data_IF_561491252202
#
_entry.id   IF_561491252202
#
_cell.length_a   1.000
_cell.length_b   1.000
_cell.length_c   1.000
_cell.angle_alpha   90.00
_cell.angle_beta   90.00
_cell.angle_gamma   90.00
#
_symmetry.space_group_name_H-M   'P 1'
#
loop_
_entity.id
_entity.type
_entity.pdbx_description
1 polymer ?
#
# COMPACT_ATOMS: atom_id res chain seq x y z
N UNK A 1 4.61 11.95 -1.58
CA UNK A 1 4.13 11.03 -2.49
C UNK A 1 3.35 11.49 -3.14
N UNK A 2 3.19 11.31 -4.71
CA UNK A 2 1.71 11.59 -5.43
C UNK A 2 0.86 10.08 -5.39
N UNK A 3 -0.64 10.12 -5.23
CA UNK A 3 -0.96 9.16 -5.85
C UNK A 3 -0.83 8.85 -7.17
N UNK A 4 -0.98 10.09 -8.26
CA UNK A 4 -0.97 9.43 -9.45
C UNK A 4 0.13 8.70 -10.28
N UNK A 5 1.64 9.14 -9.62
CA UNK A 5 2.29 8.65 -9.99
C UNK A 5 2.48 7.13 -9.48
N UNK A 6 2.30 7.44 -8.26
CA UNK A 6 2.31 5.65 -7.52
C UNK A 6 1.44 5.04 -8.40
N UNK A 7 0.47 5.23 -8.79
CA UNK A 7 -0.18 4.60 -9.01
C UNK A 7 0.11 3.89 -10.75
N UNK A 8 0.34 5.11 -11.35
CA UNK A 8 0.95 4.73 -12.44
C UNK A 8 2.49 3.46 -12.34
N UNK A 9 2.96 3.90 -11.86
CA UNK A 9 4.09 3.03 -11.27
C UNK A 9 3.87 1.46 -10.84
N UNK A 10 2.77 1.18 -9.93
CA UNK A 10 2.22 0.02 -9.62
C UNK A 10 1.19 -0.81 -11.44
N UNK A 11 0.47 0.05 -11.82
CA UNK A 11 0.49 -0.41 -13.26
C UNK A 11 0.88 -0.80 -13.74
N UNK A 12 2.16 -0.35 -14.13
CA UNK A 12 3.55 -1.01 -14.89
C UNK A 12 4.02 -2.03 -14.45
N UNK A 13 4.16 -2.23 -13.26
CA UNK A 13 4.11 -3.50 -12.62
C UNK A 13 3.23 -4.59 -12.66
N UNK A 14 2.46 -4.41 -12.37
CA UNK A 14 1.65 -5.32 -12.54
C UNK A 14 0.83 -5.67 -14.21
N UNK A 15 1.02 -5.28 -15.07
CA UNK A 15 1.13 -5.20 -16.49
C UNK A 15 2.18 -5.86 -16.86
N UNK A 16 3.17 -5.50 -16.29
CA UNK A 16 4.39 -6.55 -16.42
C UNK A 16 4.21 -8.05 -16.17
N UNK A 17 3.83 -8.50 -15.19
CA UNK A 17 3.53 -9.27 -14.20
C UNK A 17 2.92 -10.27 -15.14
N UNK A 18 2.09 -9.60 -15.52
CA UNK A 18 0.50 -10.35 -16.07
C UNK A 18 0.70 -10.55 -17.47
N UNK A 19 1.51 -9.69 -18.22
CA UNK A 19 2.39 -10.28 -19.43
C UNK A 19 3.07 -11.54 -19.44
N UNK A 20 4.34 -11.51 -18.16
CA UNK A 20 4.95 -12.85 -17.85
C UNK A 20 4.05 -14.08 -17.75
N UNK A 21 2.89 -13.88 -17.29
CA UNK A 21 2.16 -14.71 -16.39
C UNK A 21 1.28 -15.02 -18.11
N UNK A 22 0.81 -14.83 -19.57
CA UNK A 22 0.14 -14.23 -20.56
C UNK A 22 -0.94 -14.02 -19.76
N UNK A 23 -1.16 -13.65 -19.18
CA UNK A 23 -2.64 -13.35 -18.56
C UNK A 23 -3.33 -12.35 -19.90
N UNK A 24 -4.58 -12.79 -19.58
CA UNK A 24 -5.68 -11.49 -20.32
C UNK A 24 -6.06 -10.53 -20.51
N UNK A 25 -6.04 -10.49 -18.94
CA UNK A 25 -6.22 -8.97 -18.31
C UNK A 25 -6.80 -9.44 -16.77
N UNK A 26 -5.79 -8.00 -16.08
CA UNK A 26 -6.00 -8.29 -14.60
C UNK A 26 -7.51 -7.93 -14.20
N UNK A 27 -7.65 -9.03 -13.49
CA UNK A 27 -9.25 -8.47 -12.91
C UNK A 27 -9.33 -7.98 -11.47
N UNK A 28 -8.41 -8.39 -10.65
CA UNK A 28 -8.27 -7.71 -8.95
C UNK A 28 -6.52 -7.62 -8.76
N UNK A 29 -6.76 -6.13 -8.15
CA UNK A 29 -5.57 -5.50 -7.53
C UNK A 29 -5.37 -5.91 -5.64
N UNK A 30 -4.73 -6.40 -4.81
CA UNK A 30 -4.47 -6.06 -3.89
C UNK A 30 -3.56 -5.70 -3.16
N UNK A 31 -3.48 -3.94 -3.06
CA UNK A 31 -2.22 -3.09 -2.25
C UNK A 31 -1.97 -3.14 -0.47
N UNK A 32 -1.11 -3.21 -0.16
CA UNK A 32 -0.87 -3.41 0.98
C UNK A 32 -0.36 -1.78 1.43
N UNK A 33 -0.64 -0.61 1.71
CA UNK A 33 -0.14 0.85 1.84
C UNK A 33 -0.19 1.09 3.17
N UNK A 34 1.12 1.05 3.40
CA UNK A 34 1.16 1.92 4.82
C UNK A 34 1.20 2.97 5.49
N UNK A 35 0.94 3.10 6.63
CA UNK A 35 -0.08 4.33 7.51
C UNK A 35 0.93 5.29 7.15
N UNK A 36 2.46 5.23 7.19
CA UNK A 36 3.18 6.58 6.80
C UNK A 36 3.47 6.72 5.97
N UNK A 37 3.24 6.36 4.60
CA UNK A 37 3.30 6.62 3.10
C UNK A 37 2.34 7.98 3.12
N UNK A 38 1.14 8.01 3.74
CA UNK A 38 0.16 9.09 3.89
C UNK A 38 -0.55 9.50 2.86
N UNK A 39 -0.71 8.25 1.80
CA UNK A 39 -1.45 7.45 0.85
C UNK A 39 -2.97 8.25 1.30
N UNK A 40 -3.42 8.76 0.41
CA UNK A 40 -4.81 8.75 0.80
C UNK A 40 -5.79 7.41 -0.54
N UNK A 41 -6.12 6.89 0.53
CA UNK A 41 -6.86 5.36 -0.46
C UNK A 41 -7.83 5.46 -1.27
N UNK A 42 -8.66 6.71 -0.99
CA UNK A 42 -9.59 6.88 -2.66
C UNK A 42 -9.15 7.41 -3.42
N UNK A 43 -8.32 8.52 -2.95
CA UNK A 43 -7.53 9.26 -4.34
C UNK A 43 -6.48 8.11 -4.70
N UNK A 44 -5.90 7.26 -4.50
CA UNK A 44 -4.71 6.28 -5.21
C UNK A 44 -5.84 5.40 -5.86
N UNK A 45 -6.80 4.76 -5.61
CA UNK A 45 -7.78 4.37 -6.05
C UNK A 45 -8.39 4.71 -7.79
N UNK A 46 -8.82 6.01 -7.14
CA UNK A 46 -9.08 6.81 -8.72
C UNK A 46 -7.98 6.80 -9.45
N UNK A 47 -6.86 6.86 -9.05
CA UNK A 47 -5.60 7.39 -10.15
C UNK A 47 -5.31 6.01 -10.35
N UNK A 48 -5.31 4.79 -9.89
CA UNK A 48 -5.18 4.01 -10.34
C UNK A 48 -6.00 3.65 -11.44
N UNK A 49 -7.16 3.91 -11.39
CA UNK A 49 -8.69 3.72 -12.13
C UNK A 49 -8.41 4.60 -13.73
N UNK A 50 -8.03 5.65 -13.41
CA UNK A 50 -7.01 6.66 -14.75
C UNK A 50 -5.73 5.63 -15.03
N UNK A 51 -4.92 5.54 -14.46
CA UNK A 51 -3.74 5.08 -14.72
C UNK A 51 -3.69 3.45 -15.84
N UNK A 52 -4.89 3.51 -15.51
CA UNK A 52 -4.78 1.51 -16.11
C UNK A 52 -5.53 1.41 -17.28
N UNK A 53 -6.37 2.79 -17.41
CA UNK A 53 -7.17 2.62 -19.04
C UNK A 53 -6.51 2.49 -19.77
N UNK A 54 -7.04 1.40 -20.78
CA UNK A 54 -5.93 0.98 -21.97
C UNK A 54 -4.97 0.18 -21.68
N UNK A 55 -4.97 -0.51 -20.74
CA UNK A 55 -3.76 -1.34 -20.58
C UNK A 55 -4.67 -2.83 -19.52
N UNK A 56 -3.81 -3.75 -19.56
CA UNK A 56 -4.21 -5.27 -19.02
C UNK A 56 -5.53 -4.84 -17.22
N UNK A 57 -4.99 -3.67 -16.89
CA UNK A 57 -5.63 -3.49 -15.28
C UNK A 57 -6.99 -3.12 -15.50
N UNK A 58 -7.31 -2.27 -17.07
CA UNK A 58 -8.64 -1.81 -16.80
C UNK A 58 -9.54 -2.65 -16.60
N UNK A 59 -10.48 -1.96 -15.55
CA UNK A 59 -11.18 -2.42 -14.86
C UNK A 59 -11.08 -3.51 -13.76
N UNK A 60 -9.80 -3.48 -13.64
CA UNK A 60 -9.61 -4.07 -12.29
C UNK A 60 -9.90 -3.74 -11.17
N UNK A 61 -10.33 -4.97 -10.10
CA UNK A 61 -10.67 -4.43 -8.47
C UNK A 61 -9.90 -4.20 -7.97
N UNK A 62 -9.83 -2.70 -7.37
CA UNK A 62 -8.55 -2.74 -6.04
C UNK A 62 -8.87 -2.70 -4.86
N UNK A 63 -7.94 -3.52 -3.79
CA UNK A 63 -8.58 -3.38 -2.64
C UNK A 63 -7.45 -2.93 -2.10
N UNK A 64 -7.58 -2.19 -0.92
CA UNK A 64 -6.31 -1.56 -0.34
C UNK A 64 -6.65 -2.06 1.21
N UNK A 65 -5.78 -2.61 1.32
CA UNK A 65 -5.46 -3.05 2.95
C UNK A 65 -4.47 -1.88 3.64
N UNK A 66 -4.61 -1.17 4.69
CA UNK A 66 -3.74 -0.74 5.26
C UNK A 66 -2.81 -1.40 6.39
N UNK A 67 -1.72 -1.11 6.45
CA UNK A 67 -0.31 -1.50 7.23
C UNK A 67 -0.33 -0.41 8.30
N UNK A 68 -0.83 -0.97 9.41
CA UNK A 68 -0.15 0.07 10.59
C UNK A 68 0.96 0.16 10.59
N UNK A 69 1.53 1.34 11.02
CA UNK A 69 3.09 1.90 11.21
C UNK A 69 3.57 1.47 12.39
N UNK A 70 4.78 0.50 12.28
CA UNK A 70 5.72 0.12 13.33
C UNK A 70 6.73 0.94 13.22
N UNK A 71 7.30 0.78 14.91
CA UNK A 71 8.60 1.29 15.03
C UNK A 71 9.35 0.62 16.19
N UNK A 72 10.52 1.03 15.94
CA UNK A 72 11.35 -0.13 17.33
C UNK A 72 12.30 1.06 18.01
N UNK A 73 12.23 1.01 19.48
CA UNK A 73 13.22 1.58 20.10
C UNK A 73 14.50 1.44 20.50
N UNK A 74 15.42 1.57 20.14
CA UNK A 74 16.36 0.98 20.13
C UNK A 74 17.22 1.64 21.47
N UNK A 75 16.73 2.39 22.50
CA UNK A 75 17.18 1.91 24.34
C UNK A 75 16.23 1.09 24.98
N UNK A 76 14.89 0.85 24.67
CA UNK A 76 14.64 -0.16 25.27
C UNK A 76 14.18 -1.31 24.45
N UNK A 77 14.41 -1.21 22.89
CA UNK A 77 13.88 -2.57 22.45
C UNK A 77 12.60 -2.70 21.95
N UNK A 78 12.00 -1.88 22.47
CA UNK A 78 10.38 -2.10 22.27
C UNK A 78 9.67 -2.50 20.49
N UNK A 79 9.16 -3.10 20.01
CA UNK A 79 8.83 -3.18 18.64
C UNK A 79 7.50 -3.26 19.07
N UNK A 80 6.75 -2.38 17.97
CA UNK A 80 5.11 -2.28 17.67
C UNK A 80 4.78 -0.81 17.33
N UNK A 81 3.37 -0.75 17.72
CA UNK A 81 2.67 0.62 16.45
C UNK A 81 2.74 1.58 17.56
N UNK A 82 2.34 2.90 16.64
CA UNK A 82 2.77 3.95 17.68
C UNK A 82 1.18 3.91 18.13
N UNK A 83 1.13 4.17 19.20
CA UNK A 83 0.22 4.30 20.04
C UNK A 83 -0.73 5.89 19.89
N UNK A 84 -2.09 5.80 18.93
CA UNK A 84 -2.42 7.05 18.92
C UNK A 84 -2.98 7.54 19.84
N UNK A 85 -2.98 8.67 20.21
CA UNK A 85 -3.00 9.77 21.10
C UNK A 85 -4.17 9.40 21.46
N UNK A 86 -4.88 10.71 21.27
CA UNK A 86 -6.52 11.07 20.92
C UNK A 86 -7.18 10.94 19.33
N UNK A 87 -7.67 10.01 19.54
CA UNK A 87 -8.03 10.18 18.40
C UNK A 87 -9.56 11.34 17.98
N UNK A 88 -9.87 12.02 19.52
CA UNK A 88 -10.95 13.01 18.77
C UNK A 88 -9.91 14.40 18.52
N UNK A 89 -8.66 14.27 18.75
CA UNK A 89 -8.69 15.46 17.88
C UNK A 89 -8.42 15.66 16.53
N UNK A 90 -9.46 16.50 16.50
CA UNK A 90 -10.01 16.77 15.27
C UNK A 90 -9.29 17.77 14.14
N UNK A 91 -7.60 18.26 14.87
CA UNK A 91 -7.06 19.35 13.97
C UNK A 91 -6.14 18.72 13.83
N UNK A 92 -5.69 19.80 13.28
CA UNK A 92 -4.58 19.40 12.51
C UNK A 92 -3.12 19.71 13.23
N UNK A 93 -2.90 20.04 14.39
CA UNK A 93 -2.02 20.19 14.64
C UNK A 93 -1.29 18.65 15.14
N UNK A 94 -0.06 18.33 14.08
CA UNK A 94 0.61 16.80 14.52
C UNK A 94 2.13 17.48 15.36
N UNK A 95 1.44 16.56 16.55
CA UNK A 95 3.25 17.31 16.90
C UNK A 95 3.99 16.29 16.57
N UNK A 96 4.64 16.21 15.70
CA UNK A 96 5.97 15.58 14.80
C UNK A 96 6.74 15.36 15.96
N UNK A 97 7.11 15.80 17.19
CA UNK A 97 8.18 15.51 17.72
C UNK A 97 8.05 13.97 18.80
N UNK A 98 6.33 14.15 18.70
CA UNK A 98 6.16 13.06 19.48
C UNK A 98 5.44 11.35 18.85
N UNK A 99 5.39 11.71 17.38
CA UNK A 99 5.44 11.13 16.48
C UNK A 99 6.09 9.60 16.97
N UNK A 100 7.25 9.75 16.98
CA UNK A 100 8.02 8.69 16.81
C UNK A 100 8.16 8.16 18.47
N UNK A 101 7.88 8.73 19.62
CA UNK A 101 8.39 8.63 20.92
C UNK A 101 7.77 7.12 21.06
N UNK A 102 8.77 6.39 21.73
CA UNK A 102 8.51 5.25 22.01
C UNK A 102 7.38 5.23 23.19
N UNK A 103 6.31 4.60 22.83
CA UNK A 103 5.09 4.40 24.05
C UNK A 103 5.48 3.66 25.60
N UNK A 104 7.07 2.95 25.46
CA UNK A 104 7.25 2.40 26.62
C UNK A 104 7.79 3.16 27.41
N UNK A 105 9.02 3.50 26.58
CA UNK A 105 10.03 4.37 27.38
C UNK A 105 9.91 6.02 27.90
N UNK A 106 9.54 6.32 26.34
CA UNK A 106 9.25 7.46 25.75
C UNK A 106 10.53 8.41 25.16
N UNK A 107 11.50 7.01 24.75
CA UNK A 107 12.60 7.53 23.94
C UNK A 107 12.33 8.25 22.68
N UNK A 108 13.03 8.99 22.38
CA UNK A 108 12.55 9.39 20.78
C UNK A 108 13.56 8.73 19.73
N UNK A 109 14.86 7.64 20.42
CA UNK A 109 15.74 6.96 19.76
C UNK A 109 14.79 5.76 18.78
N UNK A 110 14.11 5.95 18.17
CA UNK A 110 13.03 5.15 17.74
C UNK A 110 13.41 5.41 16.06
N UNK A 111 12.77 3.66 15.27
CA UNK A 111 13.14 3.58 13.89
C UNK A 111 11.79 3.10 13.32
N UNK A 112 11.61 3.71 11.89
CA UNK A 112 10.13 3.33 11.69
C UNK A 112 11.01 1.43 11.40
N UNK A 113 9.77 0.60 11.72
CA UNK A 113 9.97 -0.75 10.98
C UNK A 113 9.33 -1.08 10.40
N UNK A 114 7.86 -0.68 10.04
CA UNK A 114 6.86 -1.07 9.09
C UNK A 114 6.03 -0.05 8.71
N UNK A 115 5.34 -0.36 7.89
CA UNK A 115 4.09 0.69 7.41
C UNK A 115 4.78 1.93 6.65
N UNK A 116 5.83 1.72 6.18
CA UNK A 116 6.06 3.21 5.64
C UNK A 116 6.20 2.92 3.60
N UNK A 117 6.15 1.62 3.28
CA UNK A 117 6.11 1.35 1.82
C UNK A 117 4.30 0.91 1.66
N UNK A 118 4.02 1.09 -0.08
CA UNK A 118 3.28 0.54 -0.84
C UNK A 118 3.78 -0.69 -1.50
N UNK A 119 3.06 -1.66 -1.75
CA UNK A 119 3.60 -2.75 -2.63
C UNK A 119 2.27 -3.47 -3.04
N UNK A 120 2.25 -4.38 -4.23
CA UNK A 120 1.25 -4.91 -4.49
C UNK A 120 1.54 -6.42 -3.34
N UNK A 121 0.02 -6.78 -2.79
CA UNK A 121 0.36 -8.48 -2.55
C UNK A 121 0.04 -9.03 -3.51
N UNK A 122 -1.20 -9.00 -4.03
CA UNK A 122 -1.29 -9.91 -5.52
C UNK A 122 -2.31 -9.16 -5.79
N UNK A 123 -2.23 -9.75 -7.19
CA UNK A 123 -2.89 -9.28 -8.47
C UNK A 123 -3.83 -11.02 -8.78
N UNK A 124 -4.85 -11.26 -9.40
CA UNK A 124 -5.75 -11.98 -9.76
C UNK A 124 -5.62 -11.26 -11.18
N UNK A 125 -5.88 -12.55 -12.06
CA UNK A 125 -5.63 -12.24 -13.60
C UNK A 125 -6.58 -13.53 -14.39
N UNK A 126 -7.23 -12.80 -15.34
CA UNK A 126 -7.64 -13.75 -16.06
C UNK A 126 -6.70 -14.30 -17.26
N UNK A 127 -7.03 -16.14 -17.58
CA UNK A 127 -5.65 -16.21 -18.62
C UNK A 127 -6.92 -16.37 -19.62
N UNK A 128 -6.58 -16.46 -20.85
CA UNK A 128 -6.98 -17.20 -22.28
C UNK A 128 -7.43 -18.08 -22.14
N UNK A 129 -8.36 -18.50 -22.82
CA UNK A 129 -8.97 -19.83 -22.67
C UNK A 129 -8.18 -20.80 -23.42
N UNK A 130 -7.88 -21.69 -22.22
CA UNK A 130 -7.11 -22.87 -22.45
C UNK A 130 -7.98 -23.92 -23.56
N UNK A 131 -7.53 -24.25 -24.41
CA UNK A 131 -8.52 -25.63 -25.46
C UNK A 131 -8.37 -26.71 -24.33
N UNK A 132 -9.71 -27.44 -24.43
CA UNK A 132 -9.06 -28.32 -23.62
C UNK A 132 -8.64 -29.96 -24.35
N UNK A 133 -8.01 -29.30 -24.30
CA UNK A 133 -7.03 -29.94 -25.14
C UNK A 133 -6.96 -30.66 -25.14
N UNK A 134 -6.48 -30.39 -25.46
CA UNK A 134 -5.95 -30.42 -25.45
C UNK A 134 -6.00 -30.81 -25.28
N UNK A 135 -5.66 -31.21 -24.47
CA UNK A 135 -5.87 -32.19 -24.34
C UNK A 135 -5.36 -31.94 -24.49
#
# INVERSE_FOLDING_TARGET
MHEFSTAVGIVETICDVARKNNAKRITKVELIVGEFTMLNGEQLTFAFEIASEGTLAEGAEVIITEQRGQIECKDCKFKGEIKKKDEKVDHLVVDLTNIFECPKCKSNNTEISGGRDIYVNNIEVELPDKKPNKE
#
